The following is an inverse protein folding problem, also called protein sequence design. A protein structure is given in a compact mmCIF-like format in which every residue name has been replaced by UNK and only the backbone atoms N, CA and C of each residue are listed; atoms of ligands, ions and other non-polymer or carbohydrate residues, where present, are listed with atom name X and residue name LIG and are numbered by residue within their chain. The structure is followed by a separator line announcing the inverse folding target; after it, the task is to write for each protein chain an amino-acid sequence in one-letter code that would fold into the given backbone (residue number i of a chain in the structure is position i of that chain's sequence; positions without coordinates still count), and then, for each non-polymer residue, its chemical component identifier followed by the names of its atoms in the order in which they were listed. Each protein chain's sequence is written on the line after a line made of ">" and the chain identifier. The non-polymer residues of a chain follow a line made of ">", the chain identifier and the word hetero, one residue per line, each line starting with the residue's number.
data_IF_339327955789
#
_entry.id   IF_339327955789
#
_cell.length_a   1.000
_cell.length_b   1.000
_cell.length_c   1.000
_cell.angle_alpha   90.00
_cell.angle_beta   90.00
_cell.angle_gamma   90.00
#
_symmetry.space_group_name_H-M   'P 1'
#
loop_
_entity.id
_entity.type
_entity.pdbx_description
1 polymer ?
#
# COMPACT_ATOMS: atom_id res chain seq x y z
N UNK A 1 17.08 7.28 -14.96
CA UNK A 1 16.27 6.91 -13.64
C UNK A 1 16.62 5.21 -13.56
N UNK A 2 16.74 4.95 -12.39
CA UNK A 2 16.71 3.56 -11.57
C UNK A 2 15.82 3.52 -11.09
N UNK A 3 14.99 2.26 -11.32
CA UNK A 3 14.19 1.81 -9.80
C UNK A 3 14.53 1.06 -9.49
N UNK A 4 13.78 0.94 -7.96
CA UNK A 4 14.14 -0.43 -7.10
C UNK A 4 12.67 -1.04 -6.30
N UNK A 5 12.58 -2.51 -6.27
CA UNK A 5 11.18 -2.87 -6.14
C UNK A 5 11.56 -3.95 -5.30
N UNK A 6 10.74 -3.63 -4.12
CA UNK A 6 10.51 -4.87 -2.71
C UNK A 6 9.08 -4.99 -2.70
N UNK A 7 8.82 -6.12 -1.95
CA UNK A 7 7.50 -6.74 -1.62
C UNK A 7 7.38 -7.06 -0.14
N UNK A 8 5.83 -7.05 0.17
CA UNK A 8 5.48 -7.38 1.72
C UNK A 8 4.51 -7.83 1.44
N UNK A 9 4.16 -8.83 2.35
CA UNK A 9 2.54 -9.59 2.14
C UNK A 9 1.65 -9.29 3.84
N UNK A 10 0.72 -9.35 3.69
CA UNK A 10 -0.43 -9.50 5.36
C UNK A 10 -1.16 -9.76 5.10
N UNK A 11 -2.21 -10.77 6.06
CA UNK A 11 -3.56 -10.90 6.41
C UNK A 11 -4.50 -10.10 6.59
N UNK A 12 -5.37 -10.25 6.40
CA UNK A 12 -6.26 -9.05 6.83
C UNK A 12 -7.77 -9.10 6.53
N UNK A 13 -8.89 -9.24 6.73
CA UNK A 13 -10.48 -8.63 6.98
C UNK A 13 -10.39 -7.77 6.41
N UNK A 14 -11.92 -7.19 5.46
CA UNK A 14 -12.54 -6.51 5.42
C UNK A 14 -13.45 -6.86 4.69
N UNK A 15 -14.46 -5.38 4.51
CA UNK A 15 -15.60 -5.69 3.64
C UNK A 15 -16.09 -4.69 2.90
N UNK A 16 -16.54 -4.10 2.15
CA UNK A 16 -17.23 -3.05 0.96
C UNK A 16 -18.73 -2.77 1.55
N UNK A 17 -18.80 -1.75 2.80
CA UNK A 17 -19.62 -0.71 2.74
C UNK A 17 -20.35 -0.35 1.62
N UNK A 18 -21.84 -0.94 1.83
CA UNK A 18 -22.69 -0.21 0.30
C UNK A 18 -22.43 -0.81 -0.99
N UNK A 19 -21.80 -1.82 -0.80
CA UNK A 19 -21.47 -2.43 -2.40
C UNK A 19 -22.77 -3.20 -2.77
N UNK A 20 -23.40 -3.91 -3.61
CA UNK A 20 -24.38 -4.99 -3.79
C UNK A 20 -23.54 -6.54 -4.61
N UNK A 21 -23.11 -7.00 -3.40
CA UNK A 21 -22.57 -8.45 -3.89
C UNK A 21 -22.07 -9.15 -2.61
N UNK A 22 -21.05 -10.27 -2.66
CA UNK A 22 -20.61 -10.61 -2.14
C UNK A 22 -19.32 -10.22 -0.99
N UNK A 23 -18.88 -9.12 -1.98
CA UNK A 23 -17.65 -8.60 -0.91
C UNK A 23 -18.09 -7.68 -0.43
N UNK A 24 -19.50 -7.26 0.64
CA UNK A 24 -20.09 -6.30 1.23
C UNK A 24 -19.80 -7.73 2.37
N UNK A 25 -19.68 -8.80 2.66
CA UNK A 25 -19.63 -9.43 4.08
C UNK A 25 -17.91 -9.25 4.22
N UNK A 26 -17.81 -9.52 5.57
CA UNK A 26 -16.48 -10.17 6.14
C UNK A 26 -15.87 -11.00 5.35
N UNK A 27 -14.93 -11.09 5.00
CA UNK A 27 -14.00 -11.62 4.75
C UNK A 27 -12.30 -11.28 4.20
N UNK A 28 -11.71 -12.38 4.29
CA UNK A 28 -9.80 -12.07 4.12
C UNK A 28 -9.59 -12.50 3.13
N UNK A 29 -8.06 -11.85 3.13
CA UNK A 29 -7.34 -12.00 1.56
C UNK A 29 -5.77 -12.13 2.05
N UNK A 30 -5.37 -12.81 1.91
CA UNK A 30 -3.54 -12.45 2.23
C UNK A 30 -3.35 -11.53 0.85
N UNK A 31 -2.76 -10.45 1.29
CA UNK A 31 -2.63 -9.18 0.49
C UNK A 31 -1.01 -9.10 0.29
N UNK A 32 -0.91 -8.67 -0.54
CA UNK A 32 0.88 -8.62 -1.34
C UNK A 32 0.96 -7.30 -1.81
N UNK A 33 1.79 -6.31 -1.36
CA UNK A 33 2.04 -4.69 -1.60
C UNK A 33 3.19 -4.86 -2.47
N UNK A 34 3.87 -4.43 -3.46
CA UNK A 34 4.72 -4.54 -4.21
C UNK A 34 5.33 -2.96 -3.76
N UNK A 35 6.44 -2.51 -3.80
CA UNK A 35 6.50 -0.97 -4.00
C UNK A 35 7.92 -0.83 -4.74
N UNK A 36 7.25 0.31 -5.69
CA UNK A 36 8.63 0.30 -6.67
C UNK A 36 9.41 2.13 -6.56
N UNK A 37 10.32 2.51 -6.44
CA UNK A 37 10.98 3.48 -5.96
C UNK A 37 11.78 3.93 -7.15
N UNK A 38 12.09 5.20 -7.43
CA UNK A 38 12.99 5.12 -8.15
C UNK A 38 14.40 6.69 -8.24
N UNK A 39 15.14 6.80 -8.44
CA UNK A 39 16.16 7.75 -8.84
C UNK A 39 16.73 8.10 -10.02
N UNK A 40 17.24 9.51 -10.12
CA UNK A 40 17.83 9.85 -11.71
C UNK A 40 19.66 9.32 -11.36
N UNK A 41 19.86 9.44 -10.30
CA UNK A 41 21.49 9.27 -9.52
C UNK A 41 21.35 8.09 -8.66
N UNK A 42 22.71 7.51 -8.45
CA UNK A 42 22.85 6.88 -7.70
C UNK A 42 23.96 7.39 -6.87
N UNK A 43 24.05 6.90 -5.22
CA UNK A 43 25.44 7.40 -4.62
C UNK A 43 26.83 6.89 -4.74
N UNK A 44 27.42 8.20 -5.33
CA UNK A 44 28.48 7.96 -5.71
C UNK A 44 30.08 7.68 -4.66
N UNK A 45 29.37 8.09 -3.44
CA UNK A 45 30.40 7.25 -2.08
C UNK A 45 30.08 6.63 -1.65
N UNK A 46 30.81 6.50 -0.38
CA UNK A 46 30.39 5.78 1.03
C UNK A 46 30.16 4.35 0.79
N UNK A 47 29.20 3.67 2.22
CA UNK A 47 28.95 2.53 2.44
C UNK A 47 27.59 2.41 0.89
N UNK A 48 27.04 2.99 0.66
CA UNK A 48 26.08 2.47 -0.36
C UNK A 48 26.42 2.85 -1.63
N UNK A 49 27.64 3.62 -2.13
CA UNK A 49 28.00 3.90 -3.60
C UNK A 49 27.63 2.66 -4.34
N UNK A 50 27.20 3.31 -5.40
CA UNK A 50 26.49 2.49 -6.30
C UNK A 50 25.16 1.98 -6.40
N UNK A 51 24.27 2.60 -5.38
CA UNK A 51 23.13 2.05 -5.01
C UNK A 51 21.96 3.35 -5.21
N UNK A 52 20.51 3.21 -4.89
CA UNK A 52 20.12 4.57 -4.76
C UNK A 52 19.90 4.48 -2.97
N UNK A 53 19.24 3.39 -2.92
CA UNK A 53 19.15 2.63 -0.93
C UNK A 53 20.09 1.77 -1.22
N UNK A 54 19.75 1.39 0.33
CA UNK A 54 19.82 -0.14 0.47
C UNK A 54 18.71 -1.21 0.16
N UNK A 55 18.90 -2.14 -0.21
CA UNK A 55 17.85 -3.23 -0.47
C UNK A 55 17.05 -3.36 0.91
N UNK A 56 17.48 -3.66 1.95
CA UNK A 56 17.18 -4.25 3.36
C UNK A 56 16.63 -2.69 3.91
N UNK A 57 17.08 -1.95 3.61
CA UNK A 57 16.67 -0.85 4.54
C UNK A 57 14.82 -0.23 3.74
N UNK A 58 14.90 -0.65 2.26
CA UNK A 58 13.98 -0.46 1.39
C UNK A 58 12.52 -1.62 1.87
N UNK A 59 12.76 -2.56 1.94
CA UNK A 59 12.08 -3.69 2.72
C UNK A 59 11.44 -3.75 4.09
N UNK A 60 12.90 -3.40 4.95
CA UNK A 60 12.34 -2.83 6.48
C UNK A 60 11.13 -1.86 6.43
N UNK A 61 11.73 -0.47 5.33
CA UNK A 61 10.53 0.67 5.65
C UNK A 61 9.05 0.20 4.93
N UNK A 62 9.16 -0.67 4.17
CA UNK A 62 7.89 -1.21 3.73
C UNK A 62 7.31 -2.56 4.40
N UNK A 63 7.82 -3.24 5.22
CA UNK A 63 7.27 -3.85 6.01
C UNK A 63 7.20 -3.23 7.43
N UNK A 64 7.65 -2.03 7.98
CA UNK A 64 6.33 -1.87 8.83
C UNK A 64 5.43 -1.00 8.90
N UNK A 65 5.44 -0.28 7.54
CA UNK A 65 4.06 -0.23 7.18
C UNK A 65 3.24 -0.87 6.86
N UNK A 66 3.29 -1.77 6.54
CA UNK A 66 2.83 -3.25 5.88
C UNK A 66 1.96 -3.96 7.21
N UNK A 67 3.36 -4.12 7.81
CA UNK A 67 2.69 -5.18 9.17
C UNK A 67 1.82 -4.03 10.22
N UNK A 68 1.49 -3.00 9.82
CA UNK A 68 0.49 -2.21 10.90
C UNK A 68 -1.09 -2.57 10.75
N UNK A 69 -0.90 -3.52 9.26
CA UNK A 69 -2.53 -3.77 9.06
C UNK A 69 -2.60 -5.25 8.86
N UNK A 70 -1.63 -5.92 9.28
CA UNK A 70 -1.48 -7.80 9.69
C UNK A 70 -2.34 -8.03 10.94
N UNK A 71 -3.10 -8.97 10.71
CA UNK A 71 -3.90 -9.72 11.49
C UNK A 71 -5.20 -8.72 12.14
N UNK A 72 -5.81 -8.01 11.22
CA UNK A 72 -6.88 -6.93 11.40
C UNK A 72 -7.76 -7.32 10.72
N UNK A 73 -8.77 -6.43 11.27
CA UNK A 73 -10.10 -5.86 10.32
C UNK A 73 -10.01 -4.34 9.99
N UNK A 74 -10.03 -4.47 8.60
CA UNK A 74 -10.19 -3.14 7.89
C UNK A 74 -11.36 -2.41 7.58
N UNK A 75 -11.89 -1.58 8.21
CA UNK A 75 -12.93 -1.13 7.76
C UNK A 75 -12.96 0.69 7.07
N UNK A 76 -14.57 0.93 6.71
CA UNK A 76 -14.15 2.29 6.42
C UNK A 76 -14.79 3.03 7.82
N UNK A 77 -14.69 3.85 8.25
CA UNK A 77 -15.52 4.85 8.68
C UNK A 77 -16.66 4.97 9.19
N UNK A 78 -17.38 4.93 9.86
CA UNK A 78 -19.03 4.47 10.05
C UNK A 78 -19.72 3.13 9.00
N UNK A 79 -19.09 2.20 8.98
CA UNK A 79 -19.51 1.07 8.24
C UNK A 79 -20.38 0.32 9.13
N UNK A 80 -19.77 0.40 10.12
CA UNK A 80 -20.47 -0.66 11.21
C UNK A 80 -21.13 0.41 12.32
N UNK A 81 -22.30 -0.72 13.05
CA UNK A 81 -22.78 -0.13 14.06
C UNK A 81 -22.17 0.26 14.87
N UNK A 82 -22.47 1.12 15.69
CA UNK A 82 -21.30 1.79 16.94
C UNK A 82 -21.60 0.95 17.89
N UNK A 83 -22.36 0.25 18.36
CA UNK A 83 -22.59 -1.09 19.32
C UNK A 83 -22.04 -1.95 18.83
N UNK A 84 -22.16 -2.00 17.48
CA UNK A 84 -21.39 -3.56 16.91
C UNK A 84 -19.10 -3.73 16.68
N UNK A 85 -19.51 -2.24 16.63
CA UNK A 85 -17.81 -1.68 16.91
C UNK A 85 -17.32 -1.81 18.18
N UNK A 86 -18.13 -1.33 19.06
CA UNK A 86 -17.46 -1.48 20.42
C UNK A 86 -17.66 -2.61 20.84
N UNK A 87 -18.97 -3.66 20.77
CA UNK A 87 -18.54 -4.49 20.86
C UNK A 87 -17.31 -5.75 20.98
N UNK A 88 -16.93 -5.46 19.58
CA UNK A 88 -15.72 -5.93 18.72
C UNK A 88 -14.30 -5.53 19.52
N UNK A 89 -14.07 -4.66 19.83
CA UNK A 89 -13.25 -3.89 20.22
C UNK A 89 -12.92 -4.30 22.11
N UNK A 90 -14.26 -4.49 22.77
CA UNK A 90 -14.59 -4.78 23.92
C UNK A 90 -13.59 -6.51 24.36
N UNK A 91 -13.97 -7.07 23.13
CA UNK A 91 -13.08 -8.74 23.29
C UNK A 91 -12.16 -8.48 22.92
N UNK A 92 -11.18 -7.44 22.42
CA UNK A 92 -9.80 -7.18 22.15
C UNK A 92 -9.18 -7.63 20.77
N UNK A 93 -10.39 -7.26 19.70
CA UNK A 93 -10.04 -7.43 18.09
C UNK A 93 -9.37 -6.28 17.92
N UNK A 94 -8.33 -6.47 16.87
CA UNK A 94 -7.54 -5.43 16.47
C UNK A 94 -8.49 -4.54 14.95
N UNK A 95 -8.74 -3.43 15.07
CA UNK A 95 -9.85 -3.13 13.98
C UNK A 95 -8.62 -1.29 13.41
N UNK A 96 -8.90 -1.72 12.36
CA UNK A 96 -8.46 -0.43 11.81
C UNK A 96 -9.72 0.29 11.47
N UNK A 97 -9.54 1.30 11.16
CA UNK A 97 -10.39 2.57 10.53
C UNK A 97 -9.84 3.88 9.84
N UNK A 98 -10.21 3.49 8.40
CA UNK A 98 -10.08 4.48 7.28
C UNK A 98 -10.81 5.48 6.94
N UNK A 99 -10.33 6.34 7.05
CA UNK A 99 -11.92 7.47 5.98
C UNK A 99 -12.54 7.01 4.58
N UNK A 100 -12.22 6.13 3.90
CA UNK A 100 -12.12 5.63 2.77
C UNK A 100 -12.52 3.83 2.56
N UNK A 101 -13.02 3.37 1.80
CA UNK A 101 -13.65 1.70 1.38
C UNK A 101 -12.26 1.16 1.15
N UNK A 102 -12.01 0.63 2.00
CA UNK A 102 -10.85 -0.40 1.72
C UNK A 102 -10.66 -1.19 0.51
N UNK A 103 -11.06 -0.89 -0.86
CA UNK A 103 -10.48 -1.40 -1.95
C UNK A 103 -8.75 -1.38 -2.43
N UNK A 104 -8.94 -2.56 -3.18
CA UNK A 104 -7.13 -2.59 -3.46
C UNK A 104 -6.69 -1.15 -4.18
N UNK A 105 -7.31 -0.32 -4.49
CA UNK A 105 -6.95 1.01 -5.41
C UNK A 105 -6.84 2.14 -4.10
N UNK A 106 -7.22 1.71 -3.26
CA UNK A 106 -7.41 2.88 -1.71
C UNK A 106 -6.26 2.56 -1.09
N UNK A 107 -6.43 0.90 -1.10
CA UNK A 107 -5.27 0.72 -0.48
C UNK A 107 -3.52 0.73 -0.77
N UNK A 108 -4.28 1.29 -2.39
CA UNK A 108 -2.44 0.94 -2.98
C UNK A 108 -2.35 2.13 -2.92
N UNK A 109 -3.35 3.45 -2.78
CA UNK A 109 -2.45 4.99 -2.43
C UNK A 109 -2.28 5.12 -0.86
N UNK A 110 -3.32 4.58 -0.33
CA UNK A 110 -2.43 4.36 1.12
C UNK A 110 -0.93 4.20 1.24
N UNK A 111 -0.61 2.92 0.67
CA UNK A 111 0.63 2.41 1.04
C UNK A 111 1.74 3.40 0.00
N UNK A 112 1.45 3.97 -0.74
CA UNK A 112 2.10 4.88 -1.65
C UNK A 112 2.75 6.42 -0.95
N UNK A 113 1.10 6.89 -0.45
CA UNK A 113 1.53 8.30 0.55
C UNK A 113 2.59 8.12 1.85
N UNK A 114 2.54 6.55 2.44
CA UNK A 114 3.11 6.14 3.76
C UNK A 114 4.66 5.97 2.97
N UNK A 115 5.04 5.44 2.19
CA UNK A 115 5.90 5.60 1.07
C UNK A 115 7.01 6.64 1.36
N UNK A 116 5.94 7.86 0.60
CA UNK A 116 6.09 9.06 -0.02
C UNK A 116 6.83 9.78 1.80
N UNK A 117 6.32 9.58 2.75
CA UNK A 117 6.25 9.79 4.05
C UNK A 117 7.53 9.14 4.53
N UNK A 118 8.27 8.23 4.16
CA UNK A 118 9.47 7.92 4.51
C UNK A 118 10.43 8.44 4.15
N UNK A 119 9.95 9.49 2.97
CA UNK A 119 11.28 9.94 1.93
C UNK A 119 11.70 9.63 0.87
N UNK A 120 11.25 8.51 -0.05
CA UNK A 120 11.14 7.24 -0.74
C UNK A 120 10.41 8.34 -1.93
N UNK A 121 10.87 8.57 -3.17
CA UNK A 121 10.53 8.82 -4.68
C UNK A 121 10.03 7.59 -5.13
N UNK A 122 8.29 7.48 -4.60
CA UNK A 122 7.55 6.24 -5.16
C UNK A 122 7.23 6.24 -6.86
N UNK A 123 7.51 5.55 -7.48
CA UNK A 123 6.77 5.49 -8.52
C UNK A 123 6.03 4.49 -8.66
N UNK A 124 5.91 3.83 -8.23
CA UNK A 124 4.03 2.76 -8.06
C UNK A 124 4.25 2.20 -6.91
N UNK A 125 3.05 2.20 -6.60
CA UNK A 125 2.66 0.91 -5.70
C UNK A 125 1.39 -0.09 -5.82
N UNK A 126 1.98 -1.33 -5.99
CA UNK A 126 0.54 -2.58 -6.76
C UNK A 126 0.12 -3.53 -5.30
N UNK A 127 -1.37 -3.21 -5.48
CA UNK A 127 -1.36 -3.80 -4.39
C UNK A 127 -2.57 -5.16 -4.74
N UNK A 128 -1.91 -6.52 -4.28
CA UNK A 128 -2.77 -7.48 -4.89
C UNK A 128 -3.57 -8.32 -3.55
N UNK A 129 -5.05 -7.61 -4.34
CA UNK A 129 -5.96 -8.48 -3.38
C UNK A 129 -5.77 -9.86 -3.06
N UNK A 130 -6.16 -10.78 -4.20
CA UNK A 130 -6.06 -11.97 -4.71
C UNK A 130 -4.31 -12.01 -5.63
N UNK A 131 -3.78 -13.49 -6.02
CA UNK A 131 -2.80 -13.88 -6.58
C UNK A 131 -3.06 -13.51 -8.25
N UNK A 132 -4.34 -13.13 -8.92
CA UNK A 132 -4.87 -12.91 -9.70
C UNK A 132 -5.06 -11.08 -9.98
N UNK A 133 -5.44 -10.58 -8.45
CA UNK A 133 -6.14 -8.94 -9.35
C UNK A 133 -5.26 -8.51 -7.99
N UNK A 134 -4.69 -7.09 -8.58
CA UNK A 134 -4.17 -6.21 -8.49
C UNK A 134 -4.81 -4.38 -9.05
N UNK A 135 -4.60 -3.59 -8.14
CA UNK A 135 -4.74 -2.57 -8.19
C UNK A 135 -3.45 -1.61 -7.76
N UNK A 136 -2.81 -0.51 -8.76
CA UNK A 136 -1.46 0.26 -8.62
C UNK A 136 -2.19 1.88 -8.64
N UNK A 137 -0.96 2.11 -8.04
CA UNK A 137 -1.06 3.83 -7.68
C UNK A 137 -0.05 4.27 -8.22
N UNK A 138 -0.18 5.42 -9.27
CA UNK A 138 1.64 5.56 -10.02
C UNK A 138 1.60 7.23 -9.45
N UNK A 139 2.81 7.43 -9.77
CA UNK A 139 3.14 8.67 -9.57
C UNK A 139 2.95 9.60 -10.66
N UNK A 140 2.51 10.89 -10.90
CA UNK A 140 1.73 10.99 -12.39
C UNK A 140 3.19 12.28 -12.80
N UNK A 141 4.11 12.14 -11.81
CA UNK A 141 5.74 12.53 -12.06
C UNK A 141 6.24 11.53 -13.45
N UNK A 142 5.99 10.36 -13.30
CA UNK A 142 6.88 8.96 -14.37
C UNK A 142 5.43 9.02 -15.36
N UNK A 143 4.30 9.32 -15.29
CA UNK A 143 3.77 9.39 -16.78
C UNK A 143 4.05 10.57 -17.45
N UNK A 144 4.30 11.55 -17.01
CA UNK A 144 4.51 12.94 -18.17
C UNK A 144 5.73 12.39 -18.65
N UNK A 145 6.99 12.28 -18.53
CA UNK A 145 8.03 12.09 -18.98
C UNK A 145 8.06 11.32 -20.65
N UNK A 146 7.77 11.08 -21.07
CA UNK A 146 7.11 10.15 -21.84
C UNK A 146 6.68 10.89 -23.39
N UNK A 147 5.38 12.12 -22.74
CA UNK A 147 4.58 12.60 -23.43
C UNK A 147 5.79 13.88 -23.63
N UNK A 148 7.09 14.82 -22.85
CA UNK A 148 7.63 15.44 -23.35
C UNK A 148 8.59 14.85 -24.05
N UNK A 149 9.18 14.08 -24.25
CA UNK A 149 10.16 13.34 -24.95
C UNK A 149 9.47 12.99 -26.80
N UNK A 150 8.32 12.86 -26.54
CA UNK A 150 7.43 12.88 -28.30
C UNK A 150 7.52 13.96 -28.86
N UNK A 151 7.21 15.11 -27.74
CA UNK A 151 7.09 16.96 -28.24
C UNK A 151 8.45 17.38 -29.09
N UNK A 152 9.50 16.08 -29.25
CA UNK A 152 10.62 16.52 -30.29
C UNK A 152 11.04 16.29 -30.73
#
# INVERSE_FOLDING_TARGET
>A
MYTLKTEHSFDAAHFLYGYEGKCSNIHGHRWRVVAEVSSDELETTGQNRGMYVDFGDLKKDLKEIVDYLDHCLIIETGSLKETTLKALQDENFRIIQFAFRPTAENMAKYFYDKMIGRGYRVKQITVYETPNNAASYLSLIHISEPTRLLSI
#
